data_IF_987428411900
#
_entry.id   IF_987428411900
#
_cell.length_a   1.000
_cell.length_b   1.000
_cell.length_c   1.000
_cell.angle_alpha   90.00
_cell.angle_beta   90.00
_cell.angle_gamma   90.00
#
_symmetry.space_group_name_H-M   'P 1'
#
loop_
_entity.id
_entity.type
_entity.pdbx_description
1 polymer ?
#
# COMPACT_ATOMS: atom_id res chain seq x y z
N UNK A 1 19.54 -3.03 7.86
CA UNK A 1 18.99 -3.71 8.27
C UNK A 1 17.46 -3.72 7.26
N UNK A 2 17.12 -5.28 7.74
CA UNK A 2 16.18 -5.87 7.22
C UNK A 2 15.01 -5.34 7.68
N UNK A 3 13.68 -5.05 8.01
CA UNK A 3 12.42 -4.95 8.13
C UNK A 3 11.20 -5.54 7.29
N UNK A 4 11.66 -7.37 7.90
CA UNK A 4 11.08 -8.36 6.83
C UNK A 4 9.92 -8.99 8.21
N UNK A 5 8.46 -7.71 8.17
CA UNK A 5 7.40 -8.42 8.76
C UNK A 5 6.21 -7.57 7.78
N UNK A 6 5.77 -7.99 7.15
CA UNK A 6 4.76 -6.94 6.30
C UNK A 6 2.74 -8.10 7.18
N UNK A 7 2.83 -7.99 8.54
CA UNK A 7 1.48 -7.57 8.83
C UNK A 7 0.81 -7.29 8.47
N UNK A 8 -0.94 -7.67 8.14
CA UNK A 8 -1.82 -6.68 7.51
C UNK A 8 -1.64 -5.46 7.88
N UNK A 9 -1.99 -5.42 9.18
CA UNK A 9 -2.10 -4.18 10.17
C UNK A 9 -0.58 -3.60 9.74
N UNK A 10 0.25 -3.79 9.46
CA UNK A 10 1.26 -2.72 9.19
C UNK A 10 1.27 -2.12 7.43
N UNK A 11 0.61 -2.77 6.71
CA UNK A 11 0.12 -2.19 4.99
C UNK A 11 -0.60 -1.80 5.65
N UNK A 12 -1.85 -1.66 6.54
CA UNK A 12 -3.16 -0.41 6.68
C UNK A 12 -2.17 0.58 7.33
N UNK A 13 -1.17 0.60 8.45
CA UNK A 13 -0.68 1.65 9.04
C UNK A 13 0.36 2.70 8.42
N UNK A 14 0.97 1.96 6.94
CA UNK A 14 1.86 2.23 5.91
C UNK A 14 1.08 3.10 4.72
N UNK A 15 -0.06 2.44 4.25
CA UNK A 15 -0.75 3.56 3.43
C UNK A 15 -1.59 4.36 3.62
N UNK A 16 -1.63 4.63 5.42
CA UNK A 16 -2.64 5.29 5.89
C UNK A 16 -1.67 6.55 6.23
N UNK A 17 0.03 6.87 6.74
CA UNK A 17 0.44 7.38 7.01
C UNK A 17 1.41 8.20 6.34
N UNK A 18 1.32 7.03 4.85
CA UNK A 18 2.31 7.76 3.75
C UNK A 18 1.61 8.25 2.50
N UNK A 19 0.37 7.10 2.42
CA UNK A 19 -0.64 7.52 1.14
C UNK A 19 -2.13 8.24 1.78
N UNK A 20 -2.06 8.53 2.88
CA UNK A 20 -3.03 9.38 3.22
C UNK A 20 -4.56 8.74 3.26
N UNK A 21 -4.27 7.34 3.14
CA UNK A 21 -5.85 6.48 3.23
C UNK A 21 -6.80 6.82 4.59
N UNK A 22 -7.83 6.78 4.55
CA UNK A 22 -8.71 6.43 5.95
C UNK A 22 -8.37 5.07 6.47
N UNK A 23 -8.84 5.16 7.66
CA UNK A 23 -9.22 3.56 7.75
C UNK A 23 -9.83 2.79 6.98
N UNK A 24 -10.83 3.33 6.88
CA UNK A 24 -11.96 2.41 5.57
C UNK A 24 -11.25 2.44 4.28
N UNK A 25 -10.00 3.24 3.96
CA UNK A 25 -9.42 3.12 2.43
C UNK A 25 -8.65 1.68 2.82
N UNK A 26 -7.72 2.50 3.90
CA UNK A 26 -6.90 1.08 4.07
C UNK A 26 -7.45 -0.49 3.81
N UNK A 27 -8.21 -0.34 4.39
CA UNK A 27 -8.71 -1.86 4.27
C UNK A 27 -9.36 -2.26 2.82
N UNK A 28 -9.98 -0.98 2.15
CA UNK A 28 -10.37 -1.44 0.59
C UNK A 28 -8.46 -2.28 0.13
N UNK A 29 -7.43 -1.56 0.76
CA UNK A 29 -6.09 -1.99 0.06
C UNK A 29 -5.86 -3.40 0.56
N UNK A 30 -6.29 -3.66 1.67
CA UNK A 30 -6.51 -5.47 2.10
C UNK A 30 -6.71 -6.03 1.37
N UNK A 31 -8.40 -5.66 1.77
CA UNK A 31 -9.18 -6.54 0.50
C UNK A 31 -8.89 -6.91 -0.79
N UNK A 32 -8.21 -5.92 -1.71
CA UNK A 32 -7.58 -5.48 -2.69
C UNK A 32 -6.65 -7.06 -3.25
N UNK A 33 -5.76 -6.40 -2.47
CA UNK A 33 -4.41 -7.48 -2.34
C UNK A 33 -5.03 -9.22 -2.13
N UNK A 34 -5.40 -9.06 -1.00
CA UNK A 34 -6.24 -11.03 -1.03
C UNK A 34 -6.49 -11.24 -2.27
N UNK A 35 -7.84 -10.37 -3.24
CA UNK A 35 -8.46 -10.66 -4.18
C UNK A 35 -7.21 -10.74 -5.45
N UNK A 36 -6.62 -10.01 -5.94
CA UNK A 36 -5.48 -9.90 -6.45
C UNK A 36 -6.06 -9.52 -7.71
N UNK A 37 -6.42 -8.60 -7.68
CA UNK A 37 -7.45 -7.64 -8.92
C UNK A 37 -6.50 -6.42 -9.24
N UNK A 38 -5.97 -7.30 -10.40
CA UNK A 38 -5.26 -5.83 -11.42
C UNK A 38 -5.13 -4.54 -11.57
N UNK A 39 -6.51 -4.62 -12.04
CA UNK A 39 -6.85 -2.79 -12.53
C UNK A 39 -7.19 -2.16 -11.05
N UNK A 40 -7.81 -3.05 -10.07
CA UNK A 40 -7.78 -2.04 -8.30
C UNK A 40 -6.91 -1.80 -7.97
N UNK A 41 -5.73 -2.40 -7.78
CA UNK A 41 -4.37 -2.50 -7.68
C UNK A 41 -3.67 -1.45 -7.48
N UNK A 42 -3.67 -1.10 -9.76
CA UNK A 42 -3.29 -0.22 -10.13
C UNK A 42 -3.80 1.35 -10.07
N UNK A 43 -5.58 1.19 -9.71
CA UNK A 43 -6.10 2.49 -9.43
C UNK A 43 -5.58 2.94 -7.96
N UNK A 44 -5.47 2.14 -6.61
CA UNK A 44 -4.82 2.26 -5.52
C UNK A 44 -3.21 2.89 -5.07
N UNK A 45 -3.02 1.97 -6.25
CA UNK A 45 -1.03 2.47 -6.18
C UNK A 45 -1.38 4.47 -6.80
N UNK A 46 -1.75 4.07 -7.81
CA UNK A 46 -2.00 5.98 -8.33
C UNK A 46 -2.50 7.14 -6.78
N UNK A 47 -3.39 6.27 -6.29
CA UNK A 47 -4.02 7.06 -5.18
C UNK A 47 -2.87 7.06 -3.88
N UNK A 48 -2.40 5.84 -3.69
CA UNK A 48 -1.71 6.70 -2.72
C UNK A 48 0.14 6.89 -3.18
N UNK A 49 0.37 6.97 -4.22
CA UNK A 49 1.27 8.09 -4.97
C UNK A 49 0.89 9.50 -4.85
N UNK A 50 -0.29 9.55 -5.37
CA UNK A 50 -0.77 11.32 -5.02
C UNK A 50 -0.84 11.47 -3.83
N UNK A 51 -1.55 10.92 -2.87
CA UNK A 51 -1.53 11.23 -1.52
C UNK A 51 -0.59 11.10 -0.92
N UNK A 52 0.52 10.62 -1.36
CA UNK A 52 2.03 10.62 -0.62
C UNK A 52 2.82 11.63 -0.92
N UNK A 53 2.57 11.83 -2.11
CA UNK A 53 3.19 13.92 -2.88
C UNK A 53 2.35 14.42 -2.10
N UNK A 54 0.92 14.88 -1.78
CA UNK A 54 -0.01 15.60 -0.93
C UNK A 54 1.25 15.66 0.53
N UNK A 55 1.52 14.77 1.04
CA UNK A 55 2.10 14.88 2.36
C UNK A 55 3.82 15.25 1.89
N UNK A 56 4.14 15.46 0.66
CA UNK A 56 6.13 15.77 1.32
C UNK A 56 6.51 15.12 0.96
N UNK A 57 5.98 13.74 0.22
CA UNK A 57 7.10 12.36 -0.11
C UNK A 57 7.10 12.72 -1.41
N UNK A 58 8.24 12.01 -1.71
CA UNK A 58 8.68 11.98 -3.36
C UNK A 58 7.33 10.74 -3.81
N UNK A 59 7.28 10.98 -5.48
CA UNK A 59 5.98 9.89 -5.67
C UNK A 59 6.64 8.71 -6.01
N UNK A 60 7.93 8.83 -7.11
CA UNK A 60 8.50 7.93 -7.15
C UNK A 60 9.10 6.69 -6.51
N UNK A 61 9.53 7.31 -5.20
CA UNK A 61 9.48 6.34 -4.12
C UNK A 61 8.34 5.56 -3.35
N UNK A 62 7.14 6.58 -3.06
CA UNK A 62 6.38 5.57 -2.85
C UNK A 62 5.72 4.71 -3.66
N UNK A 63 6.04 4.82 -5.05
CA UNK A 63 5.85 4.13 -6.52
C UNK A 63 6.15 2.76 -5.85
N UNK A 64 7.54 3.11 -5.58
CA UNK A 64 8.82 1.96 -5.51
C UNK A 64 8.14 0.85 -3.71
N UNK A 65 8.18 1.86 -2.85
CA UNK A 65 7.49 0.96 -2.05
C UNK A 65 6.51 0.50 -1.74
N UNK A 66 5.00 0.62 -2.58
CA UNK A 66 3.71 0.20 -3.70
C UNK A 66 4.16 -1.20 -3.83
N UNK A 67 5.19 -1.50 -5.02
CA UNK A 67 5.86 -2.58 -5.07
C UNK A 67 6.44 -3.50 -4.16
N UNK A 68 6.80 -2.97 -3.05
CA UNK A 68 7.67 -3.63 -2.22
C UNK A 68 6.46 -4.17 -0.84
N UNK A 69 5.26 -3.38 -0.48
CA UNK A 69 3.93 -3.78 -0.05
C UNK A 69 3.15 -4.91 -0.90
N UNK A 70 3.35 -4.90 -2.38
CA UNK A 70 2.14 -5.30 -2.66
C UNK A 70 2.55 -7.12 -2.91
N UNK A 71 4.84 -6.86 -2.94
CA UNK A 71 5.46 -8.44 -3.85
C UNK A 71 5.30 -9.21 -1.97
N UNK A 72 5.02 -8.67 -1.22
CA UNK A 72 4.68 -9.60 0.33
C UNK A 72 3.36 -9.47 0.96
N UNK A 73 2.53 -9.04 -0.03
CA UNK A 73 0.93 -9.45 0.43
C UNK A 73 0.90 -10.29 -0.40
N UNK A 74 1.50 -10.85 -1.38
CA UNK A 74 1.27 -12.26 -2.13
C UNK A 74 1.99 -13.54 -1.04
N UNK A 75 2.75 -13.25 -0.22
CA UNK A 75 3.40 -13.76 0.58
C UNK A 75 2.90 -14.15 1.82
N UNK A 76 2.01 -13.30 2.56
CA UNK A 76 1.42 -13.07 3.44
C UNK A 76 0.00 -13.46 3.55
N UNK A 77 -1.01 -13.16 2.34
CA UNK A 77 -2.31 -13.11 2.60
C UNK A 77 -2.57 -14.42 2.12
N UNK A 78 -3.17 -15.46 2.97
CA UNK A 78 -3.60 -16.93 2.36
C UNK A 78 -4.40 -16.85 3.73
#
# INVERSE_FOLDING_TARGET
PMVLFVYQEQVMQIVQRIGGFSLGGADLVRRAMGKKKLDEMLRLKKEFADGAQKQGYNRAKAEDLWEIIVKFAGYGFN
#
